data_IF_860782906696
#
_entry.id   IF_860782906696
#
_cell.length_a   1.000
_cell.length_b   1.000
_cell.length_c   1.000
_cell.angle_alpha   90.00
_cell.angle_beta   90.00
_cell.angle_gamma   90.00
#
_symmetry.space_group_name_H-M   'P 1'
#
loop_
_entity.id
_entity.type
_entity.pdbx_description
1 polymer ?
#
# COMPACT_ATOMS: atom_id res chain seq x y z
N UNK A 1 -7.47 -24.22 -0.06
CA UNK A 1 -6.50 -23.57 -0.84
C UNK A 1 -5.56 -22.67 0.22
N UNK A 2 -4.59 -22.58 -0.22
CA UNK A 2 -3.98 -21.30 1.08
C UNK A 2 -3.86 -19.95 0.37
N UNK A 3 -4.53 -19.54 -0.18
CA UNK A 3 -4.81 -18.32 -0.89
C UNK A 3 -5.80 -17.34 -0.30
N UNK A 4 -6.20 -16.16 -0.10
CA UNK A 4 -7.52 -15.30 0.13
C UNK A 4 -8.38 -15.64 -1.20
N UNK A 5 -9.44 -15.68 -0.81
CA UNK A 5 -10.96 -15.92 -1.56
C UNK A 5 -10.98 -14.61 -2.42
N UNK A 6 -10.67 -13.46 -1.91
CA UNK A 6 -10.65 -12.35 -2.57
C UNK A 6 -9.65 -11.38 -1.99
N UNK A 7 -9.11 -10.61 -2.90
CA UNK A 7 -8.12 -9.47 -2.35
C UNK A 7 -8.67 -8.69 -4.09
N UNK A 8 -8.43 -7.51 -3.20
CA UNK A 8 -9.17 -5.80 -4.71
C UNK A 8 -8.14 -5.07 -4.05
N UNK A 9 -8.09 -4.16 -4.98
CA UNK A 9 -7.45 -3.27 -4.76
C UNK A 9 -7.54 -1.88 -5.63
N UNK A 10 -8.17 -0.68 -5.05
CA UNK A 10 -9.50 0.14 -5.57
C UNK A 10 -8.29 1.21 -5.00
N UNK A 11 -8.42 2.17 -6.62
CA UNK A 11 -7.98 3.75 -6.52
C UNK A 11 -8.99 4.21 -6.81
N UNK A 12 -8.97 5.61 -6.23
CA UNK A 12 -9.83 6.76 -6.38
C UNK A 12 -9.21 7.92 -6.20
N UNK A 13 -8.97 8.90 -7.60
CA UNK A 13 -8.29 9.87 -7.05
C UNK A 13 -8.92 10.83 -7.97
N UNK A 14 -8.78 12.32 -7.86
CA UNK A 14 -9.05 13.57 -8.65
C UNK A 14 -7.74 14.31 -9.09
N UNK A 15 -8.11 14.61 -10.50
CA UNK A 15 -6.50 15.29 -11.27
C UNK A 15 -6.95 16.52 -11.80
N UNK A 16 -6.47 17.18 -12.04
CA UNK A 16 -6.46 18.86 -12.11
C UNK A 16 -5.27 19.37 -12.32
N UNK A 17 -5.52 20.43 -13.33
CA UNK A 17 -4.35 21.35 -13.93
C UNK A 17 -4.54 22.68 -12.81
N UNK A 18 -3.76 23.03 -12.02
CA UNK A 18 -3.45 24.08 -11.18
C UNK A 18 -2.59 25.33 -11.80
N UNK A 19 -2.30 26.49 -10.93
CA UNK A 19 -1.37 27.39 -11.44
C UNK A 19 -1.39 27.75 -12.93
N UNK A 20 -2.81 28.02 -13.85
CA UNK A 20 -2.35 28.37 -14.91
C UNK A 20 -2.54 27.76 -16.52
N UNK A 21 -2.70 26.17 -15.39
CA UNK A 21 -2.37 25.16 -15.90
C UNK A 21 -0.39 24.38 -16.62
N UNK A 22 0.19 25.53 -15.47
CA UNK A 22 1.58 24.99 -15.30
C UNK A 22 2.01 24.19 -14.07
N UNK A 23 0.90 23.55 -13.47
CA UNK A 23 1.05 22.04 -12.80
C UNK A 23 0.02 21.25 -12.87
N UNK A 24 0.35 19.88 -13.58
CA UNK A 24 -0.52 18.53 -12.77
C UNK A 24 -0.82 18.22 -12.16
N UNK A 25 -1.96 17.74 -11.43
CA UNK A 25 -1.62 17.29 -9.76
C UNK A 25 -2.59 16.26 -10.32
N UNK A 26 -2.73 15.02 -9.45
CA UNK A 26 -3.32 13.78 -8.93
C UNK A 26 -3.30 14.16 -7.18
N UNK A 27 -4.47 14.09 -6.40
CA UNK A 27 -4.75 13.76 -5.02
C UNK A 27 -5.97 12.65 -4.66
N UNK A 28 -5.01 11.40 -4.22
CA UNK A 28 -6.46 10.33 -4.01
C UNK A 28 -6.34 9.46 -3.09
N UNK A 29 -6.42 8.56 -2.48
CA UNK A 29 -6.82 7.30 -1.84
C UNK A 29 -6.49 6.40 -2.93
N UNK A 30 -6.09 4.69 -2.08
CA UNK A 30 -5.83 3.63 -2.44
C UNK A 30 -6.55 2.86 -1.04
N UNK A 31 -7.31 1.88 -1.73
CA UNK A 31 -7.49 0.78 -0.55
C UNK A 31 -7.17 -0.59 -1.26
N UNK A 32 -6.43 -1.21 -0.22
CA UNK A 32 -5.99 -2.61 -0.48
C UNK A 32 -6.96 -3.47 0.68
N UNK A 33 -7.46 -4.53 0.01
CA UNK A 33 -8.15 -5.50 0.81
C UNK A 33 -8.14 -6.87 0.87
N UNK A 34 -7.78 -7.41 1.51
CA UNK A 34 -7.62 -8.94 1.86
C UNK A 34 -8.57 -9.60 2.60
N UNK A 35 -9.04 -10.62 2.30
CA UNK A 35 -9.73 -12.05 2.86
C UNK A 35 -9.22 -12.73 3.96
N UNK A 36 -9.82 -12.83 5.14
CA UNK A 36 -8.77 -13.97 5.69
C UNK A 36 -8.50 -15.16 5.29
N UNK A 37 -7.61 -16.16 5.06
CA UNK A 37 -6.65 -17.08 4.96
C UNK A 37 -6.27 -17.89 6.01
N UNK A 38 -5.41 -19.22 5.32
CA UNK A 38 -4.25 -19.49 5.91
C UNK A 38 -2.84 -19.62 5.01
N UNK A 39 -2.30 -18.75 5.39
CA UNK A 39 -0.97 -18.53 5.12
C UNK A 39 -0.08 -19.71 4.81
N UNK A 40 0.59 -19.81 4.27
CA UNK A 40 2.13 -20.95 4.64
C UNK A 40 2.91 -20.22 5.36
N UNK A 41 3.61 -20.56 6.58
CA UNK A 41 4.79 -19.99 7.05
C UNK A 41 6.03 -19.87 6.36
N UNK A 42 7.03 -18.85 6.74
CA UNK A 42 8.63 -19.07 6.35
C UNK A 42 9.43 -19.42 7.50
N UNK A 43 9.93 -20.18 6.86
CA UNK A 43 10.92 -21.31 8.14
C UNK A 43 12.44 -20.56 7.94
N UNK A 44 12.86 -19.40 8.56
CA UNK A 44 14.19 -18.82 8.70
C UNK A 44 15.36 -19.93 8.31
N UNK A 45 15.33 -21.15 8.75
CA UNK A 45 16.63 -21.66 8.65
C UNK A 45 16.63 -22.38 7.71
N UNK A 46 15.53 -23.35 7.17
CA UNK A 46 15.60 -23.74 6.15
C UNK A 46 15.43 -22.83 4.85
N UNK A 47 14.78 -21.41 4.83
CA UNK A 47 14.58 -20.54 3.60
C UNK A 47 13.46 -20.92 2.88
N UNK A 48 12.51 -21.39 3.52
CA UNK A 48 11.66 -21.94 2.36
C UNK A 48 10.23 -22.64 3.68
N UNK A 49 9.02 -21.73 2.60
CA UNK A 49 7.72 -21.95 2.99
C UNK A 49 7.10 -23.46 3.36
N UNK A 50 6.19 -24.02 4.33
CA UNK A 50 5.69 -24.79 4.59
C UNK A 50 4.26 -24.38 5.04
N UNK A 51 3.90 -26.18 5.15
CA UNK A 51 2.13 -25.75 5.42
C UNK A 51 1.77 -25.60 6.64
N UNK A 52 0.87 -25.03 7.34
CA UNK A 52 0.70 -25.01 8.56
C UNK A 52 -0.83 -24.61 9.09
N UNK A 53 -1.61 -25.39 10.16
CA UNK A 53 -2.83 -24.82 10.30
C UNK A 53 -3.25 -23.84 11.48
N UNK A 54 -2.07 -23.87 12.32
CA UNK A 54 -2.47 -23.21 13.58
C UNK A 54 -3.02 -21.07 13.54
N UNK A 55 -2.12 -21.18 12.50
CA UNK A 55 -2.39 -19.56 12.20
C UNK A 55 -2.97 -18.70 11.17
N UNK A 56 -4.04 -18.12 11.30
CA UNK A 56 -5.06 -17.21 10.25
C UNK A 56 -4.87 -16.34 10.07
N UNK A 57 -4.61 -15.71 8.72
CA UNK A 57 -4.23 -13.84 8.91
C UNK A 57 -5.64 -13.51 8.89
N UNK A 58 -5.69 -12.67 9.55
CA UNK A 58 -7.47 -11.81 9.42
C UNK A 58 -7.51 -11.38 8.31
N UNK A 59 -8.45 -10.79 7.87
CA UNK A 59 -9.06 -9.87 7.10
C UNK A 59 -8.32 -8.51 7.09
N UNK A 60 -8.02 -7.44 6.90
CA UNK A 60 -7.38 -6.63 6.86
C UNK A 60 -7.50 -5.38 5.79
N UNK A 61 -8.64 -4.41 5.99
CA UNK A 61 -8.44 -3.02 5.16
C UNK A 61 -7.15 -2.20 5.09
N UNK A 62 -6.25 -2.08 4.12
CA UNK A 62 -5.47 -0.86 4.38
C UNK A 62 -6.19 0.29 3.55
N UNK A 63 -5.66 1.53 3.88
CA UNK A 63 -5.62 2.75 2.97
C UNK A 63 -4.51 3.63 3.01
N UNK A 64 -4.47 3.96 1.70
CA UNK A 64 -3.04 4.83 1.80
C UNK A 64 -3.98 6.43 1.20
N UNK A 65 -2.82 7.60 0.97
CA UNK A 65 -3.60 8.38 0.91
C UNK A 65 -2.57 9.17 0.12
N UNK A 66 -2.28 9.38 -1.22
CA UNK A 66 -1.37 9.95 -1.96
C UNK A 66 -1.33 10.95 -2.78
N UNK A 67 -0.99 12.50 -3.10
CA UNK A 67 -0.59 13.42 -3.49
C UNK A 67 0.77 13.08 -4.54
N UNK A 68 0.60 13.46 -6.39
CA UNK A 68 1.45 13.64 -7.11
C UNK A 68 1.33 15.56 -7.78
N UNK A 69 2.49 15.93 -7.72
CA UNK A 69 2.20 17.05 -8.79
C UNK A 69 3.38 17.26 -9.67
N UNK A 70 3.15 17.15 -11.03
CA UNK A 70 3.87 17.29 -12.33
C UNK A 70 4.07 19.11 -12.55
N UNK A 71 5.21 19.52 -12.39
CA UNK A 71 5.63 20.89 -12.54
C UNK A 71 6.81 20.74 -13.74
N UNK A 72 6.60 20.85 -15.26
CA UNK A 72 7.25 20.50 -15.91
C UNK A 72 8.02 19.36 -16.29
N UNK A 73 9.15 19.68 -15.81
CA UNK A 73 10.22 18.40 -15.42
C UNK A 73 10.54 17.78 -14.54
N UNK A 74 9.58 18.20 -13.63
CA UNK A 74 10.05 17.65 -12.06
C UNK A 74 8.67 17.29 -11.84
N UNK A 75 8.22 15.74 -10.94
CA UNK A 75 7.26 15.37 -10.96
C UNK A 75 8.17 15.01 -9.31
N UNK A 76 6.73 15.39 -8.35
CA UNK A 76 7.03 15.36 -7.00
C UNK A 76 5.64 14.30 -6.30
N UNK A 77 6.39 13.44 -5.54
CA UNK A 77 5.10 12.39 -5.21
C UNK A 77 5.22 12.54 -3.74
N UNK A 78 4.02 12.37 -2.85
CA UNK A 78 3.62 12.42 -1.21
C UNK A 78 2.83 11.52 -1.04
N UNK A 79 3.07 10.00 -0.55
CA UNK A 79 2.60 9.14 0.25
C UNK A 79 2.55 8.71 1.18
N UNK A 80 1.19 8.79 1.93
CA UNK A 80 1.16 8.72 3.52
C UNK A 80 0.40 6.89 3.55
N UNK A 81 1.27 6.07 3.72
CA UNK A 81 1.15 4.53 3.75
C UNK A 81 -0.01 4.71 5.08
N UNK A 82 -0.94 3.54 4.94
CA UNK A 82 -1.89 3.02 6.08
C UNK A 82 -2.25 3.74 7.02
N UNK A 83 -3.00 4.99 6.66
CA UNK A 83 -3.43 5.91 6.91
C UNK A 83 -4.20 5.42 8.51
N UNK A 84 -5.41 4.58 7.95
CA UNK A 84 -6.34 3.78 8.53
C UNK A 84 -5.64 3.11 9.95
N UNK A 85 -4.62 2.87 10.32
CA UNK A 85 -3.63 2.35 11.27
C UNK A 85 -4.33 2.77 12.78
N UNK A 86 -4.62 1.71 13.56
CA UNK A 86 -5.26 2.07 14.92
C UNK A 86 -7.10 2.23 14.46
N UNK A 87 -7.44 2.39 13.98
CA UNK A 87 -9.33 2.39 13.62
C UNK A 87 -10.00 1.47 14.32
N UNK A 88 -9.11 0.08 13.33
CA UNK A 88 -9.87 -1.33 13.31
C UNK A 88 -8.62 -2.32 14.41
N UNK A 89 -7.47 -1.80 13.54
CA UNK A 89 -6.04 -2.82 13.76
C UNK A 89 -5.21 -1.81 13.98
N UNK A 90 -4.20 -2.29 15.11
CA UNK A 90 -2.90 -1.52 15.33
C UNK A 90 -1.56 -2.02 13.82
N UNK A 91 -1.74 -3.43 13.76
CA UNK A 91 -0.92 -3.50 12.56
C UNK A 91 -1.75 -4.80 11.48
N UNK A 92 -0.94 -5.50 10.86
CA UNK A 92 -1.53 -6.75 9.72
C UNK A 92 -0.28 -7.41 9.47
N UNK A 93 -0.99 -8.64 9.54
CA UNK A 93 0.37 -10.00 8.69
C UNK A 93 0.67 -10.32 7.69
N UNK A 94 1.74 -10.21 7.14
CA UNK A 94 2.17 -10.38 5.84
C UNK A 94 2.07 -11.63 5.56
N UNK A 95 2.66 -12.52 6.44
CA UNK A 95 2.94 -14.02 6.89
C UNK A 95 2.78 -14.19 8.21
N UNK A 96 2.31 -15.94 8.59
CA UNK A 96 2.29 -15.49 10.00
C UNK A 96 3.39 -15.35 10.72
N UNK A 97 3.21 -14.33 11.64
CA UNK A 97 4.33 -14.13 12.60
C UNK A 97 5.17 -12.63 11.62
N UNK A 98 4.95 -12.43 10.35
CA UNK A 98 5.57 -11.83 10.38
C UNK A 98 4.17 -10.62 10.09
N UNK A 99 5.01 -9.51 10.26
CA UNK A 99 3.68 -7.99 10.84
C UNK A 99 4.17 -7.62 9.28
N UNK A 100 3.42 -6.79 9.01
CA UNK A 100 3.17 -5.59 7.37
C UNK A 100 3.99 -4.37 8.02
N UNK A 101 4.62 -3.67 7.52
CA UNK A 101 4.80 -2.12 7.71
C UNK A 101 3.84 -1.28 7.91
N UNK A 102 4.26 -0.47 9.21
CA UNK A 102 3.07 0.41 9.88
C UNK A 102 3.06 1.89 9.60
N UNK A 103 1.91 2.54 9.32
CA UNK A 103 1.92 3.89 9.07
C UNK A 103 3.55 4.70 8.21
N UNK A 104 3.65 4.62 7.51
CA UNK A 104 4.85 5.53 6.49
C UNK A 104 4.10 6.43 5.94
N UNK A 105 4.74 7.72 6.06
CA UNK A 105 5.06 8.97 4.94
C UNK A 105 6.31 8.29 3.70
N UNK A 106 6.16 8.51 2.42
CA UNK A 106 7.05 8.41 1.60
C UNK A 106 6.60 9.75 0.82
N UNK A 107 8.00 9.87 0.33
CA UNK A 107 8.16 11.29 -0.81
C UNK A 107 9.08 10.70 -1.90
N UNK A 108 8.52 11.26 -3.08
CA UNK A 108 9.71 10.85 -4.13
C UNK A 108 9.52 12.20 -5.16
N UNK A 109 10.76 12.13 -5.60
CA UNK A 109 10.82 13.46 -6.74
C UNK A 109 12.08 12.51 -7.92
N UNK A 110 11.05 12.78 -8.96
CA UNK A 110 11.54 12.46 -10.55
C UNK A 110 11.82 13.70 -10.56
N UNK A 111 12.73 13.84 -11.75
CA UNK A 111 13.42 14.81 -12.59
C UNK A 111 13.67 14.22 -14.08
N UNK A 112 13.03 14.48 -14.76
CA UNK A 112 13.43 14.47 -16.52
C UNK A 112 14.57 15.13 -17.06
N UNK A 113 15.63 15.31 -17.00
CA UNK A 113 16.74 15.80 -17.59
C UNK A 113 16.45 16.25 -19.10
N UNK A 114 16.10 15.65 -20.16
CA UNK A 114 15.92 15.73 -21.95
C UNK A 114 14.61 16.83 -22.04
N UNK A 115 14.73 17.50 -22.70
CA UNK A 115 13.86 18.23 -24.02
C UNK A 115 12.47 17.41 -24.74
#
# INVERSE_FOLDING_TARGET
MRIPSLVSTSRVYYESYIFRKAMFTQVGAELYYQSRFRAFNYSPSTQQFYQQDNFTIRNYPVVDVFFVADIKAVSVFLKVAYVNQGLRDNGYFTTPYYTGYPRRFQLGVKWNFFN
#
